data_IF_047324224658
#
_entry.id   IF_047324224658
#
_cell.length_a   1.000
_cell.length_b   1.000
_cell.length_c   1.000
_cell.angle_alpha   90.00
_cell.angle_beta   90.00
_cell.angle_gamma   90.00
#
_symmetry.space_group_name_H-M   'P 1'
#
loop_
_entity.id
_entity.type
_entity.pdbx_description
1 polymer ?
#
# COMPACT_ATOMS: atom_id res chain seq x y z
N UNK A 1 23.31 -24.91 8.65
CA UNK A 1 22.38 -24.00 8.35
C UNK A 1 22.23 -22.86 8.33
N UNK A 2 21.59 -22.18 7.10
CA UNK A 2 21.67 -20.67 7.10
C UNK A 2 20.14 -20.20 7.39
N UNK A 3 20.12 -19.40 8.33
CA UNK A 3 18.78 -19.28 8.74
C UNK A 3 18.12 -17.87 7.66
N UNK A 4 16.89 -18.14 6.89
CA UNK A 4 16.58 -17.41 5.79
C UNK A 4 16.78 -15.76 6.50
N UNK A 5 15.97 -14.72 6.25
CA UNK A 5 16.42 -13.30 6.62
C UNK A 5 14.23 -13.16 7.26
N UNK A 6 13.34 -14.20 6.58
CA UNK A 6 12.07 -14.06 7.07
C UNK A 6 12.25 -14.36 8.71
N UNK A 7 12.94 -15.64 8.43
CA UNK A 7 12.93 -16.41 9.68
C UNK A 7 13.76 -15.56 11.15
N UNK A 8 14.60 -15.09 10.56
CA UNK A 8 15.28 -13.91 11.59
C UNK A 8 14.85 -13.25 12.06
N UNK A 9 13.54 -12.39 10.84
CA UNK A 9 12.81 -11.31 11.22
C UNK A 9 11.81 -11.97 12.23
N UNK A 10 11.25 -12.83 12.15
CA UNK A 10 10.05 -13.07 13.09
C UNK A 10 10.54 -13.43 14.16
N UNK A 11 11.70 -14.24 14.43
CA UNK A 11 12.63 -14.38 15.56
C UNK A 11 13.00 -12.99 16.27
N UNK A 12 13.21 -11.99 15.62
CA UNK A 12 13.37 -10.64 16.62
C UNK A 12 11.96 -10.17 16.86
N UNK A 13 10.90 -10.83 16.33
CA UNK A 13 9.82 -10.14 16.28
C UNK A 13 9.11 -10.51 18.11
N UNK A 14 9.57 -12.23 18.00
CA UNK A 14 8.53 -12.60 18.87
C UNK A 14 10.00 -12.34 20.27
N UNK A 15 11.16 -12.25 20.10
CA UNK A 15 12.16 -11.48 21.21
C UNK A 15 11.29 -10.11 21.65
N UNK A 16 10.86 -9.21 20.73
CA UNK A 16 10.17 -7.78 20.86
C UNK A 16 8.88 -8.36 21.92
N UNK A 17 8.11 -9.23 21.40
CA UNK A 17 6.92 -9.41 22.07
C UNK A 17 7.40 -9.55 23.63
N UNK A 18 8.33 -10.73 23.77
CA UNK A 18 8.74 -11.04 25.10
C UNK A 18 8.78 -9.83 25.80
N UNK A 19 9.89 -8.97 25.27
CA UNK A 19 10.21 -7.69 25.98
C UNK A 19 8.76 -6.79 26.45
N UNK A 20 8.29 -6.54 25.62
CA UNK A 20 7.51 -5.14 25.42
C UNK A 20 5.84 -5.97 26.73
N UNK A 21 5.93 -7.59 26.74
CA UNK A 21 5.10 -7.67 27.40
C UNK A 21 5.59 -8.15 29.18
N UNK A 22 6.71 -7.88 29.36
CA UNK A 22 7.17 -7.86 30.35
C UNK A 22 8.06 -6.50 30.77
N UNK A 23 7.50 -5.48 30.31
CA UNK A 23 8.01 -3.89 30.72
C UNK A 23 6.62 -3.10 31.12
N UNK A 24 6.74 -2.21 31.64
CA UNK A 24 5.94 -1.05 31.66
C UNK A 24 5.52 -0.28 30.80
N UNK A 25 7.45 -0.14 30.09
CA UNK A 25 7.28 0.62 28.87
C UNK A 25 6.95 0.38 27.74
N UNK A 26 6.38 1.98 27.01
CA UNK A 26 6.63 1.99 25.66
C UNK A 26 7.72 1.76 24.49
N UNK A 27 7.20 0.88 23.71
CA UNK A 27 8.22 0.25 22.84
C UNK A 27 7.89 1.25 21.43
N UNK A 28 8.79 1.67 20.80
CA UNK A 28 8.11 2.32 19.08
C UNK A 28 9.46 1.90 18.26
N UNK A 29 9.21 0.47 17.42
CA UNK A 29 9.69 -0.11 16.48
C UNK A 29 10.21 1.13 15.31
N UNK A 30 10.95 1.14 15.10
CA UNK A 30 11.06 2.24 13.36
C UNK A 30 11.66 1.27 12.65
N UNK A 31 11.06 0.63 11.33
CA UNK A 31 11.33 -0.31 10.41
C UNK A 31 12.19 0.56 9.05
N UNK A 32 12.96 0.83 8.28
CA UNK A 32 13.12 0.68 7.16
C UNK A 32 13.65 -0.05 6.42
N UNK A 33 13.60 -0.09 5.10
CA UNK A 33 13.54 -0.62 4.02
C UNK A 33 13.74 -2.26 4.34
N UNK A 34 13.05 -3.05 4.83
CA UNK A 34 12.55 -4.05 5.00
C UNK A 34 12.52 -4.74 3.82
N UNK A 35 11.73 -4.43 3.17
CA UNK A 35 11.68 -4.92 1.77
C UNK A 35 12.23 -5.60 0.84
N UNK A 36 13.68 -4.54 1.17
CA UNK A 36 15.28 -5.24 0.31
C UNK A 36 15.91 -6.44 0.60
N UNK A 37 15.07 -7.47 2.14
CA UNK A 37 15.63 -8.49 2.57
C UNK A 37 14.55 -9.65 1.77
N UNK A 38 13.44 -9.33 1.74
CA UNK A 38 12.36 -10.01 1.76
C UNK A 38 11.57 -9.83 0.65
N UNK A 39 11.04 -11.72 0.18
CA UNK A 39 10.53 -11.75 -0.47
C UNK A 39 8.86 -10.73 -0.51
N UNK A 40 7.92 -10.34 -1.20
CA UNK A 40 6.85 -9.86 -1.09
C UNK A 40 6.11 -10.90 -0.31
N UNK A 41 5.99 -12.47 -0.39
CA UNK A 41 5.71 -12.97 0.61
C UNK A 41 5.81 -12.92 1.91
N UNK A 42 6.68 -13.38 1.78
CA UNK A 42 7.58 -13.18 3.03
C UNK A 42 7.79 -11.73 3.86
N UNK A 43 7.37 -11.04 3.02
CA UNK A 43 7.04 -9.40 3.23
C UNK A 43 5.35 -9.59 4.38
N UNK A 44 4.42 -9.97 3.50
CA UNK A 44 2.90 -9.69 4.08
C UNK A 44 3.30 -10.38 5.27
N UNK A 45 3.82 -11.79 5.35
CA UNK A 45 3.67 -12.77 6.68
C UNK A 45 4.11 -11.55 7.70
N UNK A 46 5.43 -10.86 7.28
CA UNK A 46 6.01 -10.25 8.57
C UNK A 46 5.31 -9.29 8.48
N UNK A 47 4.67 -8.30 7.78
CA UNK A 47 3.24 -7.14 8.12
C UNK A 47 2.16 -7.95 9.11
N UNK A 48 1.69 -8.78 8.56
CA UNK A 48 0.69 -9.92 9.44
C UNK A 48 0.76 -10.00 11.17
N UNK A 49 3.02 -10.71 11.50
CA UNK A 49 2.77 -11.10 12.39
C UNK A 49 2.99 -9.76 13.88
N UNK A 50 3.56 -8.29 12.48
CA UNK A 50 3.95 -7.15 13.14
C UNK A 50 1.90 -6.29 13.94
N UNK A 51 0.84 -6.47 12.42
CA UNK A 51 -0.07 -6.66 13.16
C UNK A 51 -0.39 -7.00 14.41
N UNK A 52 -0.27 -8.22 14.22
CA UNK A 52 -0.71 -9.15 15.31
C UNK A 52 -0.32 -8.85 16.43
N UNK A 53 1.12 -8.17 16.71
CA UNK A 53 1.91 -7.71 18.07
C UNK A 53 1.49 -6.57 18.86
N UNK A 54 0.70 -5.83 17.62
CA UNK A 54 0.40 -4.28 17.81
C UNK A 54 -0.86 -4.12 17.95
N UNK A 55 -1.71 -4.91 17.49
CA UNK A 55 -2.86 -5.25 18.07
C UNK A 55 -3.10 -6.08 19.77
N UNK A 56 -2.29 -7.18 19.98
CA UNK A 56 -1.89 -7.80 21.62
C UNK A 56 -1.88 -6.96 22.69
N UNK A 57 -0.99 -5.89 21.86
CA UNK A 57 0.23 -4.84 23.11
C UNK A 57 0.20 -3.61 23.06
N UNK A 58 -0.86 -2.64 23.78
CA UNK A 58 -0.98 -1.98 23.97
C UNK A 58 0.65 -0.33 24.42
N UNK A 59 1.46 -1.16 24.03
CA UNK A 59 2.84 -0.45 24.92
C UNK A 59 3.62 -0.80 23.68
N UNK A 60 3.15 -1.50 22.35
CA UNK A 60 4.08 -1.71 21.49
C UNK A 60 3.69 -1.07 19.85
N UNK A 61 4.57 0.16 19.49
CA UNK A 61 4.46 0.66 18.34
C UNK A 61 5.57 0.59 17.07
N UNK A 62 4.54 0.23 15.92
CA UNK A 62 5.42 0.02 14.87
C UNK A 62 5.10 0.99 13.49
N UNK A 63 6.59 1.14 12.79
CA UNK A 63 6.33 2.23 11.88
C UNK A 63 7.30 1.75 11.02
N UNK A 64 6.30 1.14 9.48
CA UNK A 64 7.06 0.47 8.51
C UNK A 64 7.47 1.57 7.38
N UNK A 65 8.75 2.56 6.97
CA UNK A 65 9.13 2.48 5.50
C UNK A 65 9.62 1.48 4.79
N UNK A 66 8.59 1.41 3.95
CA UNK A 66 9.33 0.39 2.93
C UNK A 66 10.16 1.16 1.35
N UNK A 67 10.69 0.45 0.73
CA UNK A 67 11.82 1.27 -0.41
C UNK A 67 10.87 1.02 -1.73
N UNK A 68 10.59 0.00 -1.75
CA UNK A 68 10.50 -0.69 -3.19
C UNK A 68 8.54 -1.03 -3.75
N UNK A 69 8.86 -0.22 -4.71
CA UNK A 69 7.10 -0.23 -5.44
C UNK A 69 6.63 -1.84 -5.20
N UNK A 70 5.19 -1.52 -4.82
CA UNK A 70 4.08 -2.57 -4.68
C UNK A 70 4.43 -3.22 -3.21
N UNK A 71 5.59 -2.96 -2.48
CA UNK A 71 5.58 -3.74 -1.04
C UNK A 71 4.54 -2.98 -0.18
N UNK A 72 3.85 -2.91 -0.57
CA UNK A 72 2.51 -2.28 0.93
C UNK A 72 1.76 -3.51 0.95
N UNK A 73 1.60 -3.37 2.61
CA UNK A 73 0.65 -4.29 3.07
C UNK A 73 -0.59 -3.36 3.18
N UNK A 74 -1.77 -3.96 1.98
CA UNK A 74 -2.98 -3.49 2.00
C UNK A 74 -3.87 -4.68 2.71
N UNK A 75 -4.71 -4.13 3.16
CA UNK A 75 -5.60 -4.97 3.89
C UNK A 75 -7.15 -4.10 4.19
N UNK A 76 -8.10 -4.47 4.56
CA UNK A 76 -9.56 -3.56 4.92
C UNK A 76 -9.35 -2.97 6.08
N UNK A 77 -8.34 -3.77 7.07
CA UNK A 77 -7.92 -3.33 8.53
C UNK A 77 -7.01 -2.54 8.80
N UNK A 78 -5.77 -2.47 8.03
CA UNK A 78 -4.76 -1.40 8.03
C UNK A 78 -5.16 -0.31 6.89
N UNK A 79 -5.70 -0.40 5.89
CA UNK A 79 -6.09 0.77 5.21
C UNK A 79 -5.80 2.21 5.70
N UNK A 80 -6.09 1.98 6.46
CA UNK A 80 -6.85 3.74 7.23
C UNK A 80 -5.28 4.04 7.95
N UNK A 81 -4.20 3.20 8.10
CA UNK A 81 -3.19 3.57 8.78
C UNK A 81 -2.24 3.49 8.42
N UNK A 82 -2.30 3.24 6.45
CA UNK A 82 -0.98 4.03 5.32
C UNK A 82 -1.44 5.25 5.13
N UNK A 83 -0.01 5.87 5.66
CA UNK A 83 0.27 7.29 5.27
C UNK A 83 1.13 7.61 3.56
N UNK A 84 0.35 8.30 3.44
CA UNK A 84 1.55 8.47 1.59
C UNK A 84 2.01 10.04 2.12
N UNK A 85 3.82 10.13 2.02
CA UNK A 85 4.30 11.21 2.21
C UNK A 85 4.58 11.63 1.14
N UNK A 86 4.95 12.62 0.15
CA UNK A 86 5.00 13.41 -0.90
C UNK A 86 5.91 14.86 0.35
N UNK A 87 5.35 16.35 -0.93
CA UNK A 87 5.60 17.27 -0.20
C UNK A 87 4.30 17.58 0.53
N UNK A 88 2.86 16.71 0.83
CA UNK A 88 2.53 16.93 1.93
C UNK A 88 2.05 15.49 2.57
N UNK A 89 1.65 15.29 3.84
CA UNK A 89 1.49 13.84 4.38
C UNK A 89 -0.38 13.54 3.99
N UNK A 90 -0.68 12.71 3.44
CA UNK A 90 -2.21 11.81 3.59
C UNK A 90 -2.30 10.94 3.76
N UNK A 91 -3.41 10.36 4.22
CA UNK A 91 -3.56 8.96 4.59
C UNK A 91 -4.95 8.32 3.58
N UNK A 92 -4.64 6.63 3.52
CA UNK A 92 -6.01 6.02 2.46
C UNK A 92 -6.94 6.55 3.66
N UNK A 93 -8.28 6.95 3.03
CA UNK A 93 -9.39 6.53 3.25
C UNK A 93 -10.26 5.28 3.62
N UNK A 94 -11.21 5.23 4.28
CA UNK A 94 -12.04 3.85 4.56
C UNK A 94 -11.43 2.67 3.06
N UNK A 95 -12.08 1.79 2.39
CA UNK A 95 -11.93 1.06 1.28
C UNK A 95 -13.40 1.13 1.12
N UNK A 96 -14.25 1.52 2.13
CA UNK A 96 -15.82 1.50 1.52
C UNK A 96 -15.99 2.97 0.57
N UNK A 97 -15.58 3.22 1.33
CA UNK A 97 -15.39 5.15 0.70
C UNK A 97 -14.65 5.29 -0.60
N UNK A 98 -13.16 5.00 -0.59
CA UNK A 98 -12.68 4.61 -1.72
C UNK A 98 -13.54 3.61 -3.02
N UNK A 99 -13.82 2.75 -2.53
CA UNK A 99 -14.14 2.09 -3.20
C UNK A 99 -15.29 2.57 -4.25
N UNK A 100 -16.82 2.41 -3.38
CA UNK A 100 -17.74 3.90 -4.04
C UNK A 100 -17.27 4.68 -4.98
N UNK A 101 -16.01 5.62 -4.37
CA UNK A 101 -16.04 6.62 -5.19
C UNK A 101 -15.16 6.07 -6.65
N UNK A 102 -14.70 5.16 -6.54
CA UNK A 102 -13.79 4.11 -7.58
C UNK A 102 -14.95 3.52 -8.17
N UNK A 103 -16.04 3.11 -8.13
CA UNK A 103 -17.15 2.22 -8.68
C UNK A 103 -17.76 3.58 -9.24
N UNK A 104 -18.15 4.93 -8.60
CA UNK A 104 -18.54 5.93 -9.42
C UNK A 104 -18.15 6.75 -10.19
N UNK A 105 -16.80 6.29 -10.87
CA UNK A 105 -15.72 7.11 -11.26
C UNK A 105 -15.61 6.10 -12.49
N UNK A 106 -15.58 5.14 -12.70
CA UNK A 106 -14.65 3.93 -13.52
C UNK A 106 -15.40 4.10 -14.86
N UNK A 107 -14.29 4.23 -15.86
CA UNK A 107 -15.20 4.90 -16.89
C UNK A 107 -15.94 3.75 -17.55
N UNK A 108 -16.17 2.54 -17.69
CA UNK A 108 -16.71 1.36 -18.02
C UNK A 108 -17.51 0.65 -17.45
N UNK A 109 -18.53 -0.12 -17.99
CA UNK A 109 -19.32 -0.65 -16.75
C UNK A 109 -18.88 -2.61 -16.38
N UNK A 110 -17.72 -2.84 -16.86
CA UNK A 110 -17.02 -4.19 -15.90
C UNK A 110 -16.02 -3.03 -15.13
N UNK A 111 -16.54 -2.69 -14.13
CA UNK A 111 -15.92 -2.48 -12.74
C UNK A 111 -15.76 -3.53 -12.08
N UNK A 112 -13.94 -3.47 -11.93
CA UNK A 112 -13.20 -4.88 -11.03
C UNK A 112 -13.70 -4.60 -9.63
N UNK A 113 -13.76 -6.31 -9.10
CA UNK A 113 -14.61 -6.31 -7.96
C UNK A 113 -13.63 -5.26 -6.23
N UNK A 114 -13.95 -5.43 -5.21
CA UNK A 114 -13.42 -5.03 -4.19
C UNK A 114 -12.08 -5.26 -4.14
N UNK A 115 -12.05 -6.82 -4.40
CA UNK A 115 -10.43 -7.59 -3.87
C UNK A 115 -9.63 -7.25 -5.55
N UNK A 116 -9.97 -6.98 -6.20
CA UNK A 116 -9.57 -6.62 -7.36
C UNK A 116 -8.87 -5.24 -7.46
N UNK A 117 -9.37 -4.16 -6.43
CA UNK A 117 -8.78 -2.43 -6.38
C UNK A 117 -8.05 -2.69 -4.97
N UNK A 118 -8.07 -3.64 -4.29
CA UNK A 118 -7.57 -3.70 -3.20
C UNK A 118 -6.24 -4.02 -3.84
N UNK A 119 -5.84 -4.95 -4.69
CA UNK A 119 -4.77 -5.37 -5.47
C UNK A 119 -4.30 -4.12 -6.03
N UNK A 120 -4.64 -3.50 -6.90
CA UNK A 120 -4.52 -2.46 -7.59
C UNK A 120 -4.12 -1.15 -6.79
N UNK A 121 -4.78 -0.88 -5.06
CA UNK A 121 -3.81 -0.03 -4.85
C UNK A 121 -2.88 -0.54 -3.91
N UNK A 122 -2.29 -1.75 -4.00
CA UNK A 122 -1.47 -2.16 -3.44
C UNK A 122 -0.31 -1.83 -4.52
N UNK A 123 -0.59 -1.96 -5.56
CA UNK A 123 0.29 -1.67 -7.04
C UNK A 123 0.72 -0.10 -7.15
N UNK A 124 -0.26 0.79 -6.61
CA UNK A 124 -0.48 1.95 -6.95
C UNK A 124 -0.24 2.86 -6.08
N UNK A 125 -0.38 2.74 -4.69
CA UNK A 125 0.03 2.89 -3.54
C UNK A 125 1.17 4.11 -3.72
N UNK A 126 2.44 3.45 -3.66
CA UNK A 126 3.71 4.43 -4.30
C UNK A 126 3.58 5.12 -5.36
N UNK A 127 2.44 5.09 -5.99
CA UNK A 127 2.71 6.23 -7.55
C UNK A 127 1.64 7.29 -6.98
N UNK A 128 0.62 7.02 -5.88
CA UNK A 128 -0.27 8.34 -5.82
C UNK A 128 0.95 9.85 -5.64
N UNK A 129 0.15 10.76 -5.97
CA UNK A 129 1.19 11.95 -6.64
C UNK A 129 1.94 12.14 -7.19
N UNK A 130 2.53 10.96 -8.27
CA UNK A 130 3.42 11.51 -8.90
C UNK A 130 2.88 11.98 -10.56
N UNK A 131 4.14 12.71 -10.74
CA UNK A 131 3.55 13.26 -11.78
C UNK A 131 3.88 12.49 -13.45
N UNK A 132 4.72 11.23 -13.09
CA UNK A 132 4.85 10.57 -14.82
C UNK A 132 5.41 9.25 -14.22
N UNK A 133 4.28 8.47 -14.62
CA UNK A 133 4.32 6.83 -14.64
C UNK A 133 5.09 6.25 -15.81
N UNK A 134 5.82 6.51 -16.59
CA UNK A 134 5.59 6.10 -18.18
C UNK A 134 6.95 4.99 -17.97
N UNK A 135 7.59 5.05 -16.82
CA UNK A 135 8.36 3.50 -16.71
C UNK A 135 8.05 2.75 -15.81
N UNK A 136 6.51 3.00 -15.25
CA UNK A 136 5.78 1.81 -14.62
C UNK A 136 5.43 0.42 -15.13
N UNK A 137 5.74 -0.16 -14.56
CA UNK A 137 4.83 -1.78 -15.20
C UNK A 137 3.45 -2.00 -14.67
N UNK A 138 2.64 -0.97 -14.91
CA UNK A 138 1.44 -0.73 -14.30
C UNK A 138 0.60 -1.20 -15.27
N UNK A 139 -0.88 -1.99 -15.49
CA UNK A 139 -2.12 -1.85 -16.46
C UNK A 139 -2.58 -1.02 -16.41
N UNK A 140 -3.68 -0.58 -17.78
CA UNK A 140 -4.19 0.21 -18.05
C UNK A 140 -5.38 0.53 -16.67
N UNK A 141 -5.67 -0.86 -16.33
CA UNK A 141 -6.54 -0.76 -15.42
C UNK A 141 -6.25 -0.12 -13.64
N UNK A 142 -4.94 -0.35 -13.58
CA UNK A 142 -4.45 0.17 -12.70
C UNK A 142 -4.14 1.68 -12.55
N UNK A 143 -3.90 2.05 -13.99
CA UNK A 143 -3.68 3.55 -14.03
C UNK A 143 -4.60 4.13 -14.54
N UNK A 144 -6.28 3.52 -14.36
CA UNK A 144 -7.08 4.48 -14.43
C UNK A 144 -7.82 4.73 -12.96
N UNK A 145 -7.25 3.04 -12.08
CA UNK A 145 -7.14 3.72 -10.41
C UNK A 145 -6.86 4.37 -10.10
N UNK A 146 -5.46 4.85 -10.26
CA UNK A 146 -4.53 5.43 -9.83
C UNK A 146 -5.10 7.09 -10.18
N UNK A 147 -5.32 7.22 -11.28
CA UNK A 147 -5.88 8.23 -11.79
C UNK A 147 -7.53 9.24 -10.80
N UNK A 148 -8.15 7.66 -11.14
CA UNK A 148 -9.19 8.15 -9.85
C UNK A 148 -9.06 8.38 -8.70
N UNK A 149 -7.99 7.89 -7.98
CA UNK A 149 -7.92 8.20 -6.82
C UNK A 149 -6.97 9.83 -6.42
N UNK A 150 -5.84 10.21 -7.65
CA UNK A 150 -5.31 11.52 -7.46
C UNK A 150 -6.71 12.11 -7.99
N UNK A 151 -7.49 11.76 -8.10
CA UNK A 151 -8.49 12.89 -8.42
C UNK A 151 -9.52 13.07 -7.08
N UNK A 152 -9.91 11.88 -6.43
CA UNK A 152 -10.28 12.09 -4.78
C UNK A 152 -9.77 12.74 -4.02
N UNK A 153 -7.98 12.86 -3.97
CA UNK A 153 -7.05 13.51 -3.44
C UNK A 153 -7.16 14.64 -3.60
N UNK A 154 -7.75 15.30 -4.43
CA UNK A 154 -7.33 16.53 -5.29
C UNK A 154 -5.84 16.94 -5.71
N UNK A 155 -5.60 16.29 -6.28
CA UNK A 155 -4.27 16.39 -6.40
C UNK A 155 -4.37 16.66 -8.16
N UNK A 156 -3.55 18.54 -8.11
CA UNK A 156 -3.80 19.23 -9.16
C UNK A 156 -2.91 19.02 -10.47
N UNK A 157 -1.83 18.39 -10.31
CA UNK A 157 -0.67 17.81 -11.45
C UNK A 157 -0.72 17.18 -12.36
N UNK A 158 -1.22 17.41 -13.33
CA UNK A 158 -1.37 16.58 -14.54
C UNK A 158 -0.82 15.06 -14.53
N UNK A 159 -0.66 14.06 -14.19
CA UNK A 159 -0.08 12.76 -14.32
C UNK A 159 0.16 12.33 -15.84
N UNK A 160 1.04 12.36 -16.02
CA UNK A 160 1.50 11.33 -17.45
C UNK A 160 1.05 9.89 -17.42
N UNK A 161 0.51 9.41 -17.72
CA UNK A 161 -0.01 7.82 -18.27
C UNK A 161 0.51 7.43 -19.38
N UNK A 162 0.96 5.92 -19.30
CA UNK A 162 1.55 5.41 -20.50
C UNK A 162 0.32 4.78 -21.06
N UNK A 163 0.38 5.34 -22.79
CA UNK A 163 -0.98 4.85 -23.37
C UNK A 163 -0.61 4.02 -23.92
N UNK A 164 -0.76 2.29 -23.68
CA UNK A 164 -0.98 1.28 -24.12
C UNK A 164 -2.33 1.01 -24.36
N UNK A 165 -2.88 0.50 -25.41
CA UNK A 165 -4.13 0.25 -25.53
C UNK A 165 -4.32 -1.14 -25.57
N UNK A 166 -6.21 -1.33 -24.76
CA UNK A 166 -6.54 -2.34 -25.37
C UNK A 166 -8.09 -1.88 -25.05
N UNK A 167 -9.00 -1.06 -24.44
CA UNK A 167 -9.78 -0.25 -24.38
C UNK A 167 -9.78 1.20 -24.40
N UNK A 168 -10.67 1.33 -25.80
CA UNK A 168 -10.91 2.77 -26.64
C UNK A 168 -11.37 3.52 -25.31
N UNK A 169 -12.40 3.07 -24.17
CA UNK A 169 -13.10 4.14 -23.32
C UNK A 169 -11.87 4.44 -21.89
N UNK A 170 -11.26 3.84 -21.84
CA UNK A 170 -10.37 3.56 -20.67
C UNK A 170 -8.76 4.52 -21.37
N UNK A 171 -8.13 4.29 -22.81
CA UNK A 171 -7.29 5.62 -22.90
C UNK A 171 -7.96 6.91 -23.03
N UNK A 172 -9.22 7.17 -23.52
CA UNK A 172 -9.76 8.63 -23.57
C UNK A 172 -10.29 9.12 -22.19
N UNK A 173 -10.41 8.17 -21.29
CA UNK A 173 -10.66 8.69 -20.06
C UNK A 173 -8.87 9.02 -19.27
N UNK A 174 -8.14 7.88 -19.69
CA UNK A 174 -6.52 8.67 -19.21
C UNK A 174 -6.07 9.45 -19.90
N UNK A 175 -6.47 10.46 -21.16
CA UNK A 175 -6.14 11.07 -21.91
C UNK A 175 -6.94 12.59 -21.59
N UNK A 176 -8.00 12.74 -20.73
CA UNK A 176 -8.78 13.91 -19.80
C UNK A 176 -7.86 14.33 -19.01
#
# INVERSE_FOLDING_TARGET
>A
EFVDNKTKFLLFLSMLEVMATNSSEKFLLVLRNLDDFLSYSDFVECCEKMEFLTNHNDSLYIVLFPSNEGYLHVTKEVLEEINIVSDYVDHFYSLEFMYDRFTNQYPINQIPDEQEFLTSLRKIGSYLFSSDILHMSLSVEDQVALKILNNLYQYKIKTKFRIESVNPMLLKYLEE
#
